data_IF_142809267859
#
_entry.id   IF_142809267859
#
_cell.length_a   1.000
_cell.length_b   1.000
_cell.length_c   1.000
_cell.angle_alpha   90.00
_cell.angle_beta   90.00
_cell.angle_gamma   90.00
#
_symmetry.space_group_name_H-M   'P 1'
#
loop_
_entity.id
_entity.type
_entity.pdbx_description
1 polymer ?
#
# COMPACT_ATOMS: atom_id res chain seq x y z
N UNK A 1 -50.78 -41.55 60.56
CA UNK A 1 -49.63 -41.19 60.54
C UNK A 1 -48.79 -41.80 59.08
N UNK A 2 -48.90 -40.46 58.30
CA UNK A 2 -48.79 -41.32 56.68
C UNK A 2 -47.54 -40.27 56.56
N UNK A 3 -46.26 -40.79 55.62
CA UNK A 3 -45.63 -41.07 54.50
C UNK A 3 -45.15 -39.74 54.46
N UNK A 4 -43.69 -39.36 53.89
CA UNK A 4 -43.27 -38.68 52.87
C UNK A 4 -43.02 -37.33 52.58
N UNK A 5 -41.99 -36.50 52.01
CA UNK A 5 -41.76 -36.02 50.80
C UNK A 5 -40.28 -35.41 51.54
N UNK A 6 -39.31 -35.75 51.22
CA UNK A 6 -37.85 -35.06 51.37
C UNK A 6 -37.13 -34.99 49.82
N UNK A 7 -38.01 -34.28 49.03
CA UNK A 7 -37.25 -34.00 47.80
C UNK A 7 -37.27 -32.28 47.46
N UNK A 8 -35.89 -31.55 47.97
CA UNK A 8 -35.15 -30.45 47.83
C UNK A 8 -35.97 -30.03 45.94
N UNK A 9 -36.31 -29.06 45.75
CA UNK A 9 -36.49 -28.53 43.81
C UNK A 9 -35.30 -27.78 43.17
N UNK A 10 -35.28 -28.13 43.03
CA UNK A 10 -34.26 -27.90 41.76
C UNK A 10 -33.75 -25.88 42.01
N UNK A 11 -31.85 -25.84 42.55
CA UNK A 11 -31.76 -24.23 42.30
C UNK A 11 -31.83 -24.11 40.62
N UNK A 12 -33.07 -23.25 39.98
CA UNK A 12 -33.33 -22.34 39.06
C UNK A 12 -31.93 -21.58 39.07
N UNK A 13 -31.29 -21.67 38.05
CA UNK A 13 -30.55 -21.02 36.94
C UNK A 13 -31.03 -19.77 36.65
N UNK A 14 -30.07 -18.59 37.91
CA UNK A 14 -30.80 -17.22 37.28
C UNK A 14 -30.61 -17.12 35.94
N UNK A 15 -31.38 -17.14 34.82
CA UNK A 15 -31.42 -16.59 33.87
C UNK A 15 -30.77 -15.18 33.86
N UNK A 16 -30.68 -14.66 32.61
CA UNK A 16 -30.83 -12.94 32.42
C UNK A 16 -28.96 -12.68 32.46
N UNK A 17 -28.01 -12.71 32.12
CA UNK A 17 -26.61 -11.62 31.54
C UNK A 17 -27.54 -12.30 29.93
N UNK A 18 -28.69 -11.14 29.43
CA UNK A 18 -28.91 -10.56 28.17
C UNK A 18 -27.63 -9.42 27.64
N UNK A 19 -27.07 -10.26 27.09
CA UNK A 19 -25.58 -9.86 26.68
C UNK A 19 -26.19 -9.56 25.21
N UNK A 20 -26.39 -8.12 24.71
CA UNK A 20 -27.32 -7.56 23.71
C UNK A 20 -26.12 -8.04 22.12
N UNK A 21 -27.12 -8.90 21.50
CA UNK A 21 -26.69 -9.34 20.12
C UNK A 21 -25.48 -9.32 19.88
N UNK A 22 -24.48 -9.70 19.60
CA UNK A 22 -23.14 -9.05 18.30
C UNK A 22 -23.61 -8.16 17.06
N UNK A 23 -25.07 -8.44 16.90
CA UNK A 23 -25.25 -7.49 15.94
C UNK A 23 -25.73 -6.13 16.72
N UNK A 24 -25.87 -5.45 17.47
CA UNK A 24 -26.60 -4.15 18.27
C UNK A 24 -25.36 -3.28 19.25
N UNK A 25 -24.89 -4.33 19.35
CA UNK A 25 -23.35 -3.69 19.88
C UNK A 25 -22.48 -2.78 18.30
N UNK A 26 -22.34 -3.75 17.09
CA UNK A 26 -21.77 -3.56 16.01
C UNK A 26 -22.90 -2.03 16.05
N UNK A 27 -23.89 -2.42 15.48
CA UNK A 27 -24.76 -1.35 14.70
C UNK A 27 -24.84 0.28 15.74
N UNK A 28 -24.95 -0.01 17.01
CA UNK A 28 -24.55 1.11 18.00
C UNK A 28 -23.28 1.84 18.01
N UNK A 29 -22.20 0.79 17.63
CA UNK A 29 -20.38 1.62 17.33
C UNK A 29 -20.71 2.27 16.02
N UNK A 30 -21.53 1.89 15.13
CA UNK A 30 -21.60 2.62 14.04
C UNK A 30 -22.57 3.96 14.48
N UNK A 31 -23.42 3.65 14.85
CA UNK A 31 -24.58 5.05 15.44
C UNK A 31 -23.44 6.34 15.87
N UNK A 32 -22.73 5.60 16.24
CA UNK A 32 -21.59 6.69 17.97
C UNK A 32 -20.83 7.27 16.71
N UNK A 33 -20.12 6.29 16.32
CA UNK A 33 -18.89 7.03 14.86
C UNK A 33 -19.82 8.01 13.52
N UNK A 34 -21.10 7.94 13.49
CA UNK A 34 -21.92 8.30 12.12
C UNK A 34 -22.35 9.69 12.99
N UNK A 35 -22.50 10.11 14.85
CA UNK A 35 -22.89 11.34 15.48
C UNK A 35 -21.60 11.94 15.50
N UNK A 36 -20.48 11.22 15.95
CA UNK A 36 -18.88 12.03 16.28
C UNK A 36 -18.77 12.80 14.75
N UNK A 37 -18.67 11.88 13.71
CA UNK A 37 -18.37 12.30 12.46
C UNK A 37 -19.37 13.70 11.71
N UNK A 38 -20.44 14.11 12.42
CA UNK A 38 -21.28 14.77 12.53
C UNK A 38 -20.81 16.72 13.24
N UNK A 39 -19.90 16.14 14.47
CA UNK A 39 -19.60 17.26 15.04
C UNK A 39 -18.90 18.45 13.98
N UNK A 40 -18.99 19.75 14.13
CA UNK A 40 -18.99 20.88 12.95
C UNK A 40 -17.64 20.55 12.80
N UNK A 41 -16.28 20.70 14.14
CA UNK A 41 -14.98 19.99 14.02
C UNK A 41 -14.35 18.66 12.91
N UNK A 42 -15.73 18.47 12.28
CA UNK A 42 -15.18 16.85 11.97
C UNK A 42 -15.61 17.56 9.91
N UNK A 43 -16.93 18.14 10.21
CA UNK A 43 -17.91 18.45 8.84
C UNK A 43 -16.85 19.80 7.87
N UNK A 44 -16.30 20.76 8.52
CA UNK A 44 -15.90 21.52 8.13
C UNK A 44 -15.16 21.65 6.43
N UNK A 45 -14.94 20.62 5.87
CA UNK A 45 -14.13 20.37 4.58
C UNK A 45 -12.71 20.79 4.88
N UNK A 46 -12.14 21.14 5.74
CA UNK A 46 -10.95 20.92 6.07
C UNK A 46 -10.49 20.41 7.61
N UNK A 47 -9.24 20.11 7.51
CA UNK A 47 -8.48 18.90 8.88
C UNK A 47 -8.67 20.78 10.28
N UNK A 48 -9.24 20.12 10.85
CA UNK A 48 -9.05 21.20 12.21
C UNK A 48 -8.24 20.70 13.22
N UNK A 49 -7.03 21.11 13.76
CA UNK A 49 -5.83 20.96 15.14
C UNK A 49 -7.09 20.97 16.38
N UNK A 50 -7.24 20.00 16.93
CA UNK A 50 -8.49 19.18 17.86
C UNK A 50 -7.94 20.06 19.25
N UNK A 51 -9.19 20.93 19.96
CA UNK A 51 -8.37 21.40 21.78
C UNK A 51 -8.34 20.46 22.24
N UNK A 52 -7.35 20.64 23.30
CA UNK A 52 -7.05 19.62 24.38
C UNK A 52 -8.60 18.87 25.40
N UNK A 53 -8.18 17.78 25.41
CA UNK A 53 -8.95 16.85 26.00
C UNK A 53 -10.86 16.97 25.20
N UNK A 54 -10.51 17.23 23.84
CA UNK A 54 -11.90 17.58 23.20
C UNK A 54 -12.53 16.01 23.36
N UNK A 55 -11.66 14.63 23.64
CA UNK A 55 -12.56 13.61 23.89
C UNK A 55 -13.44 13.59 25.13
N UNK A 56 -12.96 14.31 26.12
CA UNK A 56 -13.84 14.58 27.15
C UNK A 56 -15.34 15.23 27.09
N UNK A 57 -15.10 16.36 25.95
CA UNK A 57 -16.20 17.38 25.23
C UNK A 57 -17.42 16.03 24.80
N UNK A 58 -16.54 15.15 23.54
CA UNK A 58 -17.18 14.69 23.11
C UNK A 58 -17.83 13.63 23.86
N UNK A 59 -17.40 12.87 24.58
CA UNK A 59 -17.82 11.53 25.50
C UNK A 59 -19.50 12.53 26.45
N UNK A 60 -18.75 13.59 27.05
CA UNK A 60 -20.15 13.83 27.64
C UNK A 60 -21.31 14.87 26.88
N UNK A 61 -21.25 14.87 25.51
CA UNK A 61 -22.62 15.10 24.81
C UNK A 61 -22.92 13.73 24.29
N UNK A 62 -22.23 12.78 24.04
CA UNK A 62 -22.50 11.34 23.97
C UNK A 62 -23.50 10.31 24.65
N UNK A 63 -22.86 11.18 25.98
CA UNK A 63 -23.11 10.01 27.31
C UNK A 63 -24.45 10.84 27.68
N UNK A 64 -25.09 11.95 27.64
CA UNK A 64 -25.94 13.06 27.66
C UNK A 64 -27.29 12.31 27.14
N UNK A 65 -26.94 11.98 26.05
CA UNK A 65 -27.89 11.66 24.35
C UNK A 65 -28.38 9.81 24.67
N UNK A 66 -26.98 9.36 24.93
CA UNK A 66 -27.23 8.09 24.67
C UNK A 66 -27.36 6.87 26.56
N UNK A 67 -27.18 7.68 27.01
CA UNK A 67 -26.83 7.11 28.61
C UNK A 67 -25.60 6.75 28.98
N UNK A 68 -25.49 6.95 30.58
CA UNK A 68 -23.86 6.53 31.12
C UNK A 68 -23.18 5.43 30.84
N UNK A 69 -24.47 4.35 31.04
CA UNK A 69 -24.00 2.91 30.33
C UNK A 69 -23.35 2.63 29.22
N UNK A 70 -23.62 3.43 28.30
CA UNK A 70 -22.94 2.92 27.02
C UNK A 70 -21.40 3.80 27.32
N UNK A 71 -21.19 4.31 28.09
CA UNK A 71 -20.04 4.83 28.15
C UNK A 71 -18.62 4.49 27.56
N UNK A 72 -18.54 3.01 28.02
CA UNK A 72 -17.04 2.26 27.48
C UNK A 72 -17.37 1.94 26.14
N UNK A 73 -18.09 1.90 24.99
CA UNK A 73 -18.50 1.74 24.11
C UNK A 73 -18.28 3.49 23.09
N UNK A 74 -18.85 4.18 23.85
CA UNK A 74 -18.73 5.55 23.52
C UNK A 74 -16.85 5.78 23.51
N UNK A 75 -16.51 5.89 24.72
CA UNK A 75 -14.88 5.98 25.02
C UNK A 75 -14.40 5.24 23.33
N UNK A 76 -14.43 3.80 23.38
CA UNK A 76 -13.51 3.23 22.31
C UNK A 76 -13.71 3.64 20.81
N UNK A 77 -15.28 4.21 20.81
CA UNK A 77 -15.02 4.63 19.15
C UNK A 77 -14.51 6.25 18.98
N UNK A 78 -14.57 7.07 20.25
CA UNK A 78 -13.68 8.11 20.27
C UNK A 78 -12.12 7.94 20.05
N UNK A 79 -12.00 7.02 20.67
CA UNK A 79 -10.12 6.86 20.96
C UNK A 79 -9.93 6.35 19.59
N UNK A 80 -10.45 5.63 19.07
CA UNK A 80 -9.99 5.10 17.81
C UNK A 80 -10.17 5.89 17.04
N UNK A 81 -10.88 7.03 16.63
CA UNK A 81 -11.38 8.21 15.52
C UNK A 81 -10.49 9.11 15.72
N UNK A 82 -10.17 9.48 17.32
CA UNK A 82 -9.43 10.20 17.39
C UNK A 82 -7.78 10.38 16.97
N UNK A 83 -7.34 8.63 17.61
CA UNK A 83 -5.93 8.28 17.11
C UNK A 83 -6.15 8.31 15.62
N UNK A 84 -6.67 8.35 14.56
CA UNK A 84 -6.85 7.95 13.55
C UNK A 84 -6.77 9.01 12.80
N UNK A 85 -7.55 10.18 13.29
CA UNK A 85 -7.97 11.98 13.03
C UNK A 85 -6.44 12.39 13.00
N UNK A 86 -6.14 12.22 13.77
CA UNK A 86 -4.51 12.68 14.08
C UNK A 86 -3.46 12.33 14.08
N UNK A 87 -3.46 10.46 13.58
CA UNK A 87 -2.08 10.05 13.24
C UNK A 87 -1.47 11.01 12.18
N UNK A 88 -0.40 11.46 12.45
CA UNK A 88 0.74 12.20 11.85
C UNK A 88 1.84 11.14 11.09
N UNK A 89 1.04 9.74 10.85
CA UNK A 89 1.61 8.73 9.75
C UNK A 89 0.46 8.17 8.82
N UNK A 90 -0.63 8.30 9.39
CA UNK A 90 -1.92 8.00 8.46
C UNK A 90 -1.80 9.69 7.55
N UNK A 91 -2.38 10.46 8.51
CA UNK A 91 -2.70 11.57 8.16
C UNK A 91 -1.58 13.00 8.44
N UNK A 92 -0.52 13.28 7.40
CA UNK A 92 0.43 14.60 8.05
C UNK A 92 -0.36 15.76 7.87
N UNK A 93 -1.75 15.43 6.88
CA UNK A 93 -2.51 16.66 6.96
C UNK A 93 -2.87 17.27 7.95
N UNK A 94 -2.58 16.46 9.40
CA UNK A 94 -3.18 17.08 10.61
C UNK A 94 -2.36 18.10 11.33
N UNK A 95 -1.16 17.41 11.10
CA UNK A 95 0.30 18.35 11.42
C UNK A 95 0.35 19.58 10.54
N UNK A 96 -0.14 19.24 9.28
CA UNK A 96 0.35 20.85 8.66
C UNK A 96 -1.01 21.65 8.67
N UNK A 97 -1.76 20.93 8.82
CA UNK A 97 -3.34 21.59 9.42
C UNK A 97 -2.93 22.86 10.78
N UNK A 98 -2.67 22.22 11.54
CA UNK A 98 -1.65 22.63 12.69
C UNK A 98 -0.84 23.63 12.46
N UNK A 99 -0.05 23.36 12.11
CA UNK A 99 1.00 24.49 11.25
C UNK A 99 0.42 25.27 10.61
N UNK A 100 -0.61 25.22 9.63
CA UNK A 100 -1.12 26.74 9.02
C UNK A 100 -1.99 27.23 9.82
N UNK A 101 -2.38 26.54 10.78
CA UNK A 101 -3.94 27.15 11.42
C UNK A 101 -3.44 27.81 13.04
N UNK A 102 -2.16 27.28 13.51
CA UNK A 102 -2.07 27.76 14.76
C UNK A 102 -2.69 27.74 15.46
N UNK A 103 -3.83 27.61 15.75
CA UNK A 103 -5.03 27.77 16.47
C UNK A 103 -5.89 26.06 16.65
N UNK A 104 -6.32 25.70 17.90
CA UNK A 104 -6.79 24.17 18.30
C UNK A 104 -8.85 24.95 18.13
N UNK A 105 -9.06 23.95 17.59
CA UNK A 105 -11.04 23.99 17.69
C UNK A 105 -11.27 22.98 18.91
N UNK A 106 -12.71 24.01 19.39
CA UNK A 106 -13.58 22.78 19.81
C UNK A 106 -14.30 22.41 19.04
N UNK A 107 -15.55 21.15 19.58
CA UNK A 107 -16.23 20.56 18.95
C UNK A 107 -17.35 21.41 18.06
N UNK A 108 -17.58 22.48 18.21
CA UNK A 108 -18.37 23.34 17.45
C UNK A 108 -18.06 23.88 16.54
N UNK A 109 -16.61 23.69 16.11
CA UNK A 109 -15.22 24.48 15.25
C UNK A 109 -14.87 25.78 15.61
N UNK A 110 -15.19 26.10 16.94
CA UNK A 110 -14.95 27.59 17.16
C UNK A 110 -13.25 27.44 17.62
N UNK A 111 -12.42 28.27 17.63
CA UNK A 111 -11.24 28.76 17.96
C UNK A 111 -11.10 29.02 19.40
N UNK A 112 -10.18 28.07 20.30
CA UNK A 112 -10.42 28.66 21.69
C UNK A 112 -8.59 28.66 22.35
N UNK A 113 -7.75 28.05 21.44
CA UNK A 113 -6.36 28.37 22.04
C UNK A 113 -5.15 28.19 20.86
N UNK A 114 -4.33 29.10 20.89
CA UNK A 114 -2.88 28.87 20.32
C UNK A 114 -2.39 27.64 20.68
N UNK A 115 -1.53 26.94 19.41
CA UNK A 115 -0.75 25.93 19.53
C UNK A 115 0.03 26.21 20.35
N UNK A 116 0.52 25.38 21.46
CA UNK A 116 1.89 26.10 21.98
C UNK A 116 2.80 25.36 21.10
N UNK A 117 4.09 26.79 21.57
CA UNK A 117 5.60 26.46 20.84
C UNK A 117 6.06 24.99 20.59
N UNK A 118 5.83 24.53 21.71
CA UNK A 118 6.33 23.10 21.55
C UNK A 118 5.71 21.98 20.98
N UNK A 119 4.34 21.88 20.71
CA UNK A 119 3.63 21.71 19.85
C UNK A 119 4.07 21.89 18.66
N UNK A 120 3.79 23.02 18.29
CA UNK A 120 4.29 23.51 16.59
C UNK A 120 5.77 22.84 16.40
N UNK A 121 6.55 22.91 17.75
CA UNK A 121 8.25 21.95 17.15
C UNK A 121 7.83 20.54 16.53
N UNK A 122 6.95 20.14 17.38
CA UNK A 122 6.48 18.27 17.47
C UNK A 122 5.93 17.98 16.08
N UNK A 123 5.13 18.94 15.86
CA UNK A 123 4.44 19.20 14.68
C UNK A 123 5.29 19.16 13.19
N UNK A 124 6.13 20.50 13.66
CA UNK A 124 6.87 20.35 11.99
C UNK A 124 7.87 19.32 11.78
N UNK A 125 8.31 18.80 13.10
CA UNK A 125 9.41 17.61 13.10
C UNK A 125 8.68 16.20 12.59
N UNK A 126 7.38 16.34 13.02
CA UNK A 126 6.33 14.82 12.35
C UNK A 126 6.22 15.29 10.55
N UNK A 127 6.12 16.02 10.17
CA UNK A 127 5.89 17.00 9.21
C UNK A 127 7.69 16.32 8.19
N UNK A 128 8.87 17.20 8.70
CA UNK A 128 9.81 17.00 7.96
C UNK A 128 10.80 15.00 7.83
N UNK A 129 9.72 14.40 8.92
CA UNK A 129 9.94 12.94 9.12
C UNK A 129 9.02 12.33 7.93
N UNK A 130 7.44 12.50 7.64
CA UNK A 130 7.13 12.28 6.75
C UNK A 130 7.38 12.40 5.35
N UNK A 131 7.69 14.20 5.27
CA UNK A 131 9.02 13.87 3.60
C UNK A 131 10.03 13.08 3.40
N UNK A 132 10.80 12.92 4.56
CA UNK A 132 11.89 12.06 4.28
C UNK A 132 11.26 10.83 4.04
N UNK A 133 10.31 9.54 4.84
CA UNK A 133 9.78 8.62 4.67
C UNK A 133 9.11 9.02 3.02
N UNK A 134 8.83 9.70 2.54
CA UNK A 134 8.32 9.30 1.11
C UNK A 134 9.44 9.50 0.30
N UNK A 135 10.52 10.00 -0.02
CA UNK A 135 11.43 10.49 -0.20
C UNK A 135 12.41 8.82 -0.82
N UNK A 136 12.19 8.54 0.68
CA UNK A 136 13.44 6.90 0.70
C UNK A 136 12.39 5.99 -0.10
N UNK A 137 10.48 6.15 0.28
CA UNK A 137 9.67 5.32 -0.28
C UNK A 137 9.89 5.36 -2.41
N UNK A 138 10.33 6.72 -2.76
CA UNK A 138 10.58 6.70 -4.11
C UNK A 138 11.89 6.32 -4.53
N UNK A 139 12.89 6.33 -3.94
CA UNK A 139 14.30 6.34 -4.05
C UNK A 139 14.34 4.41 -4.36
N UNK A 140 13.54 3.80 -3.16
CA UNK A 140 13.22 2.53 -3.25
C UNK A 140 12.38 2.21 -4.59
N UNK A 141 11.60 2.88 -4.96
CA UNK A 141 10.78 2.55 -6.43
C UNK A 141 11.89 2.59 -7.47
N UNK A 142 12.44 3.45 -7.45
CA UNK A 142 13.64 4.24 -8.91
C UNK A 142 14.40 2.55 -8.70
N UNK A 143 15.24 2.61 -7.69
CA UNK A 143 16.55 1.50 -7.29
C UNK A 143 15.33 -0.29 -7.99
N UNK A 144 14.23 -0.42 -7.92
CA UNK A 144 13.73 -1.59 -8.08
C UNK A 144 13.30 -1.51 -10.11
N UNK A 145 12.81 -0.46 -9.94
CA UNK A 145 12.83 -0.01 -11.91
C UNK A 145 14.33 0.20 -12.73
N UNK A 146 15.09 0.06 -11.73
CA UNK A 146 16.31 0.53 -12.66
C UNK A 146 17.16 -0.54 -12.24
N UNK A 147 16.67 -1.47 -11.38
CA UNK A 147 17.35 -3.22 -11.38
C UNK A 147 16.53 -3.88 -12.45
N UNK A 148 15.42 -4.32 -12.56
CA UNK A 148 14.52 -4.71 -13.41
C UNK A 148 14.55 -4.11 -14.87
N UNK A 149 14.84 -3.04 -15.18
CA UNK A 149 15.60 -2.55 -16.47
C UNK A 149 17.08 -3.33 -16.87
N UNK A 150 17.98 -2.98 -16.01
CA UNK A 150 19.29 -4.09 -15.94
C UNK A 150 18.96 -5.00 -16.03
N UNK A 151 18.43 -5.79 -15.39
CA UNK A 151 18.19 -7.37 -16.14
C UNK A 151 17.37 -7.76 -17.50
N UNK A 152 16.06 -6.80 -17.64
CA UNK A 152 15.98 -7.11 -18.88
C UNK A 152 16.81 -6.59 -19.85
N UNK A 153 17.87 -5.61 -19.90
CA UNK A 153 18.77 -5.36 -21.12
C UNK A 153 19.85 -6.70 -21.29
N UNK A 154 19.69 -7.06 -19.75
CA UNK A 154 21.54 -8.30 -19.71
C UNK A 154 20.48 -9.59 -20.50
N UNK A 155 19.04 -9.67 -20.48
CA UNK A 155 18.47 -10.64 -21.44
C UNK A 155 18.17 -10.33 -22.66
N UNK A 156 18.49 -8.95 -22.65
CA UNK A 156 18.30 -8.76 -24.59
C UNK A 156 19.62 -9.20 -25.21
N UNK A 157 20.81 -8.90 -24.09
CA UNK A 157 22.31 -9.12 -24.89
C UNK A 157 22.21 -10.66 -24.91
N UNK A 158 21.92 -11.13 -24.13
CA UNK A 158 21.98 -12.58 -24.07
C UNK A 158 21.27 -13.44 -25.15
N UNK A 159 20.36 -13.40 -25.85
CA UNK A 159 19.68 -13.25 -26.51
C UNK A 159 19.82 -13.29 -28.32
N UNK A 160 20.37 -11.70 -28.34
CA UNK A 160 21.42 -11.08 -29.36
C UNK A 160 22.49 -11.76 -28.98
N UNK A 161 23.78 -12.27 -28.56
CA UNK A 161 24.35 -13.20 -28.68
C UNK A 161 24.10 -14.67 -28.71
N UNK A 162 23.50 -15.35 -28.52
CA UNK A 162 22.84 -16.80 -29.04
C UNK A 162 22.33 -16.40 -30.47
N UNK A 163 21.37 -15.55 -30.58
CA UNK A 163 21.30 -15.88 -32.20
C UNK A 163 22.56 -15.26 -32.94
N UNK A 164 23.26 -14.14 -32.55
CA UNK A 164 24.72 -14.13 -33.44
C UNK A 164 25.56 -15.27 -33.70
N UNK A 165 25.98 -16.60 -32.39
CA UNK A 165 26.44 -17.33 -32.21
C UNK A 165 25.82 -18.38 -33.06
N UNK A 166 24.79 -18.66 -33.93
CA UNK A 166 23.69 -19.25 -34.35
C UNK A 166 23.85 -18.61 -35.97
N UNK A 167 23.97 -18.04 -36.13
CA UNK A 167 24.18 -17.07 -37.24
C UNK A 167 25.13 -17.23 -37.47
N UNK A 168 26.42 -17.31 -37.27
CA UNK A 168 27.98 -17.00 -37.41
C UNK A 168 27.95 -18.60 -38.09
N UNK A 169 27.52 -19.63 -36.59
CA UNK A 169 27.67 -21.19 -37.07
C UNK A 169 26.95 -21.76 -38.33
N UNK A 170 25.70 -21.66 -39.02
CA UNK A 170 25.03 -21.36 -39.73
C UNK A 170 26.15 -20.93 -41.21
N UNK A 171 26.52 -19.76 -41.00
CA UNK A 171 27.39 -18.89 -42.18
C UNK A 171 29.24 -19.77 -42.43
N UNK A 172 29.29 -20.35 -41.69
CA UNK A 172 30.68 -21.40 -41.31
C UNK A 172 30.41 -22.96 -42.50
N UNK A 173 29.02 -23.30 -42.07
CA UNK A 173 28.36 -24.79 -42.21
C UNK A 173 28.45 -24.26 -43.66
N UNK A 174 27.71 -22.86 -44.16
CA UNK A 174 27.15 -22.61 -45.74
C UNK A 174 28.62 -22.57 -46.37
N UNK A 175 29.65 -21.96 -45.73
CA UNK A 175 30.70 -21.70 -46.72
C UNK A 175 31.71 -22.96 -46.89
N UNK A 176 31.51 -23.99 -45.86
CA UNK A 176 32.52 -25.34 -45.79
C UNK A 176 31.42 -26.43 -46.83
N UNK A 177 30.66 -26.07 -47.12
CA UNK A 177 29.60 -26.88 -48.03
C UNK A 177 29.72 -26.34 -49.30
N UNK A 178 29.91 -24.88 -49.44
CA UNK A 178 30.46 -24.25 -50.59
C UNK A 178 31.71 -24.38 -51.09
N UNK A 179 32.62 -24.86 -50.60
CA UNK A 179 34.33 -24.85 -50.66
C UNK A 179 34.64 -26.51 -50.87
N UNK A 180 33.53 -27.44 -50.14
CA UNK A 180 33.37 -28.77 -50.62
C UNK A 180 32.87 -28.72 -51.97
N UNK A 181 31.76 -28.17 -52.60
CA UNK A 181 31.00 -28.50 -53.78
C UNK A 181 32.31 -27.70 -54.80
N UNK A 182 33.07 -26.64 -54.43
CA UNK A 182 34.31 -26.30 -55.99
C UNK A 182 35.62 -27.39 -55.84
N UNK A 183 35.89 -28.14 -55.06
CA UNK A 183 36.52 -29.41 -55.11
C UNK A 183 36.20 -30.26 -55.02
N UNK A 184 34.74 -30.78 -55.40
CA UNK A 184 34.26 -31.68 -56.27
C UNK A 184 33.94 -31.65 -57.97
N UNK A 185 34.16 -30.33 -58.30
CA UNK A 185 34.10 -29.94 -59.76
C UNK A 185 35.17 -30.19 -60.31
N UNK A 186 35.24 -31.75 -61.58
CA UNK A 186 36.73 -31.87 -61.59
C UNK A 186 36.73 -30.87 -62.81
N UNK A 187 38.03 -30.28 -62.79
CA UNK A 187 38.73 -29.60 -64.35
C UNK A 187 38.98 -30.11 -65.30
N UNK A 188 37.89 -30.26 -65.80
CA UNK A 188 37.65 -30.66 -67.66
C UNK A 188 38.77 -29.98 -68.38
N UNK A 189 39.86 -30.41 -68.16
CA UNK A 189 41.09 -30.08 -69.11
C UNK A 189 40.47 -29.80 -70.32
N UNK A 190 40.82 -28.69 -70.81
CA UNK A 190 40.34 -28.71 -72.39
C UNK A 190 42.21 -28.99 -72.73
N UNK A 191 42.24 -30.13 -73.14
CA UNK A 191 43.31 -30.46 -74.04
C UNK A 191 43.30 -30.37 -75.24
N UNK A 192 44.26 -29.65 -75.80
CA UNK A 192 44.56 -28.99 -77.15
C UNK A 192 44.33 -30.18 -78.39
N UNK A 193 44.06 -29.84 -79.43
CA UNK A 193 43.76 -30.77 -80.33
C UNK A 193 43.88 -29.91 -81.40
N UNK A 194 44.79 -29.11 -81.74
CA UNK A 194 45.85 -28.57 -82.85
C UNK A 194 46.49 -29.41 -83.42
N UNK A 195 46.32 -29.84 -84.51
CA UNK A 195 47.59 -31.03 -85.62
C UNK A 195 47.46 -29.72 -86.91
N UNK A 196 49.03 -29.33 -86.33
CA UNK A 196 49.48 -28.50 -87.48
C UNK A 196 49.75 -30.09 -88.68
N UNK A 197 49.12 -29.37 -90.02
CA UNK A 197 49.46 -30.31 -91.27
C UNK A 197 50.20 -28.62 -91.82
N UNK A 198 50.94 -29.04 -92.16
CA UNK A 198 52.09 -27.97 -93.23
C UNK A 198 52.54 -28.54 -94.18
N UNK A 199 51.58 -28.67 -95.84
CA UNK A 199 52.54 -28.69 -97.14
C UNK A 199 51.99 -27.53 -97.64
N UNK A 200 53.51 -26.93 -98.11
CA UNK A 200 53.83 -26.05 -99.53
C UNK A 200 54.71 -26.95 -100.17
N UNK A 201 55.24 -26.25 -101.34
CA UNK A 201 54.04 -24.99 -102.46
C UNK A 201 53.45 -25.84 -103.48
#
# INVERSE_FOLDING_TARGET
>A
MTDAIAEIPGIVNFTDTAEPPHSEKKAFRRLIKTEVMLFPVFTQGEILPLKYKIRDDMREVLCRTHGKDKKAVINAVIDKLLKDYCSQVKRPDYALAAVMKQQRYDLHGKAVKKISQKDMTAFVAALRYHERLQREALQRKEEKERKRLAHEQRLQEREQAKRAKRTAKRKRQRAAKVAQAVTITPTVGNGDGLKHHEVAP
#
